data_IF_933833572188
#
_entry.id   IF_933833572188
#
_cell.length_a   1.000
_cell.length_b   1.000
_cell.length_c   1.000
_cell.angle_alpha   90.00
_cell.angle_beta   90.00
_cell.angle_gamma   90.00
#
_symmetry.space_group_name_H-M   'P 1'
#
loop_
_entity.id
_entity.type
_entity.pdbx_description
1 polymer ?
#
# COMPACT_ATOMS: atom_id res chain seq x y z
N UNK A 1 15.20 14.24 12.48
CA UNK A 1 15.34 13.18 12.19
C UNK A 1 13.34 12.88 11.45
N UNK A 2 13.87 11.77 10.54
CA UNK A 2 13.21 11.05 9.64
C UNK A 2 12.05 10.46 11.05
N UNK A 3 10.78 10.41 10.32
CA UNK A 3 10.11 9.56 11.50
C UNK A 3 10.18 8.16 10.89
N UNK A 4 10.16 7.25 12.28
CA UNK A 4 10.27 5.40 11.63
C UNK A 4 9.70 5.36 10.86
N UNK A 5 8.26 5.50 11.10
CA UNK A 5 7.66 5.16 10.18
C UNK A 5 7.11 5.61 8.74
N UNK A 6 7.79 6.37 8.67
CA UNK A 6 8.07 6.85 7.15
C UNK A 6 9.03 6.37 6.29
N UNK A 7 9.94 5.66 7.13
CA UNK A 7 11.41 5.03 6.31
C UNK A 7 10.31 3.59 6.28
N UNK A 8 9.65 2.90 7.05
CA UNK A 8 9.11 1.64 7.29
C UNK A 8 8.48 1.43 5.99
N UNK A 9 7.19 2.74 5.92
CA UNK A 9 6.28 3.14 4.47
C UNK A 9 7.34 2.96 3.39
N UNK A 10 8.75 4.02 3.01
CA UNK A 10 9.26 3.62 2.25
C UNK A 10 9.46 2.56 1.86
N UNK A 11 10.32 1.55 2.59
CA UNK A 11 11.07 0.42 2.69
C UNK A 11 9.83 -0.68 2.10
N UNK A 12 8.36 -0.24 2.67
CA UNK A 12 7.31 -1.66 2.19
C UNK A 12 7.05 -0.92 0.87
N UNK A 13 7.11 -0.10 -0.07
CA UNK A 13 7.03 0.71 -1.03
C UNK A 13 7.91 -0.02 -2.15
N UNK A 14 9.30 -0.29 -1.42
CA UNK A 14 10.15 -0.41 -2.24
C UNK A 14 10.27 -2.04 -2.77
N UNK A 15 9.74 -3.05 -1.43
CA UNK A 15 9.42 -4.68 -1.52
C UNK A 15 8.04 -4.54 -2.36
N UNK A 16 7.31 -3.72 -2.57
CA UNK A 16 5.86 -3.98 -2.88
C UNK A 16 6.39 -3.75 -4.35
N UNK A 17 7.28 -2.76 -4.71
CA UNK A 17 7.02 -2.43 -6.47
C UNK A 17 8.52 -4.09 -6.85
N UNK A 18 8.91 -4.26 -5.96
CA UNK A 18 9.90 -5.30 -6.43
C UNK A 18 9.52 -6.97 -6.44
N UNK A 19 8.02 -6.76 -5.93
CA UNK A 19 7.34 -8.43 -5.80
C UNK A 19 7.09 -8.61 -6.87
N UNK A 20 7.63 -10.15 -7.47
CA UNK A 20 6.70 -10.75 -8.53
C UNK A 20 5.66 -11.30 -8.46
N UNK A 21 5.36 -12.20 -9.36
CA UNK A 21 3.84 -12.76 -9.06
C UNK A 21 3.91 -14.42 -9.08
N UNK A 22 3.97 -14.52 -7.77
CA UNK A 22 3.49 -16.05 -7.31
C UNK A 22 2.47 -16.40 -6.16
N UNK A 23 2.44 -17.43 -5.83
CA UNK A 23 1.19 -17.54 -4.86
C UNK A 23 1.69 -17.30 -3.37
N UNK A 24 2.87 -17.69 -3.44
CA UNK A 24 3.54 -17.16 -1.87
C UNK A 24 3.69 -16.01 -1.89
N UNK A 25 4.02 -15.19 -3.17
CA UNK A 25 4.64 -13.36 -2.80
C UNK A 25 2.94 -12.85 -3.28
N UNK A 26 1.95 -13.31 -3.77
CA UNK A 26 0.56 -12.69 -3.24
C UNK A 26 0.14 -12.65 -1.89
N UNK A 27 0.52 -13.70 -1.13
CA UNK A 27 0.48 -13.96 0.28
C UNK A 27 1.40 -13.09 1.07
N UNK A 28 2.81 -12.49 0.42
CA UNK A 28 3.85 -11.80 0.95
C UNK A 28 2.77 -10.62 0.64
N UNK A 29 2.37 -10.48 -0.28
CA UNK A 29 1.56 -8.65 -0.84
C UNK A 29 0.45 -8.42 -0.10
N UNK A 30 -0.20 -9.24 -0.01
CA UNK A 30 -1.67 -9.11 1.56
C UNK A 30 -0.47 -8.39 2.99
N UNK A 31 0.34 -9.06 3.39
CA UNK A 31 0.71 -9.15 4.47
C UNK A 31 1.24 -7.39 4.50
N UNK A 32 2.08 -7.52 3.53
CA UNK A 32 2.38 -5.94 3.00
C UNK A 32 1.74 -5.09 2.90
N UNK A 33 0.76 -5.13 2.43
CA UNK A 33 -0.56 -3.82 2.47
C UNK A 33 -1.44 -4.01 4.14
N UNK A 34 -1.37 -5.18 4.28
CA UNK A 34 -2.36 -5.11 6.26
C UNK A 34 -0.74 -4.32 7.19
N UNK A 35 0.84 -4.33 7.03
CA UNK A 35 1.63 -3.40 7.51
C UNK A 35 1.31 -2.22 7.07
N UNK A 36 0.75 -2.22 5.51
CA UNK A 36 0.93 -0.03 5.15
C UNK A 36 -0.29 0.26 6.01
N UNK A 37 -1.23 -0.61 5.71
CA UNK A 37 -2.43 -0.10 6.45
C UNK A 37 -2.18 0.47 8.19
N UNK A 38 -1.69 -0.59 8.88
CA UNK A 38 -1.41 0.03 9.88
C UNK A 38 -0.37 1.31 10.11
N UNK A 39 0.74 1.29 9.68
CA UNK A 39 1.88 2.09 9.45
C UNK A 39 0.58 3.54 9.66
N UNK A 40 0.27 3.50 8.11
CA UNK A 40 -0.94 5.06 7.77
C UNK A 40 -1.56 5.53 9.09
N UNK A 41 -2.05 4.18 10.31
CA UNK A 41 -2.93 4.88 10.64
C UNK A 41 -2.46 5.67 12.12
N UNK A 42 -0.89 4.91 12.12
CA UNK A 42 -0.70 5.98 13.07
C UNK A 42 0.40 6.62 12.92
N UNK A 43 0.57 7.36 11.39
CA UNK A 43 1.32 8.34 11.03
C UNK A 43 0.49 9.64 11.17
N UNK A 44 1.04 10.58 11.52
CA UNK A 44 0.44 11.96 11.73
C UNK A 44 1.18 12.78 10.88
N UNK A 45 0.87 13.87 10.48
CA UNK A 45 1.28 15.36 9.99
C UNK A 45 0.90 16.86 10.50
N UNK A 46 1.27 17.08 11.26
CA UNK A 46 0.66 17.83 12.18
C UNK A 46 1.00 19.87 10.75
N UNK A 47 1.91 19.47 10.20
CA UNK A 47 2.33 20.68 9.51
C UNK A 47 1.74 20.44 7.88
N UNK A 48 0.56 19.65 7.71
CA UNK A 48 0.12 19.37 6.52
C UNK A 48 -1.56 19.48 6.64
N UNK A 49 -2.22 20.30 6.67
CA UNK A 49 -3.49 20.55 6.89
C UNK A 49 -4.52 19.95 6.25
N UNK A 50 -4.16 19.05 4.97
CA UNK A 50 -5.08 18.06 4.28
C UNK A 50 -4.45 16.46 4.81
N UNK A 51 -3.70 16.44 5.86
CA UNK A 51 -2.83 15.10 5.82
C UNK A 51 -3.99 14.02 6.40
N UNK A 52 -4.90 14.18 7.31
CA UNK A 52 -5.81 13.66 7.96
C UNK A 52 -6.50 13.41 6.63
N UNK A 53 -7.53 14.04 5.83
CA UNK A 53 -8.16 13.77 4.49
C UNK A 53 -7.34 12.63 3.58
N UNK A 54 -6.15 13.13 3.16
CA UNK A 54 -5.33 12.16 2.00
C UNK A 54 -5.50 10.69 3.17
N UNK A 55 -4.55 11.13 4.66
CA UNK A 55 -5.08 9.63 5.16
C UNK A 55 -6.16 8.70 5.26
N UNK A 56 -7.27 9.64 5.02
CA UNK A 56 -8.40 8.71 5.16
C UNK A 56 -9.23 8.04 3.83
N UNK A 57 -8.74 8.39 3.17
CA UNK A 57 -8.81 8.54 1.55
C UNK A 57 -7.65 6.93 1.70
N UNK A 58 -6.48 6.71 1.38
CA UNK A 58 -5.26 6.45 1.76
C UNK A 58 -5.76 4.91 2.13
N UNK A 59 -6.49 5.02 3.53
CA UNK A 59 -6.97 3.84 4.13
C UNK A 59 -8.06 3.46 3.66
N UNK A 60 -9.18 3.65 3.16
CA UNK A 60 -10.28 3.56 2.52
C UNK A 60 -9.83 2.79 1.79
N UNK A 61 -8.79 3.14 0.45
CA UNK A 61 -8.72 2.38 -0.61
C UNK A 61 -7.69 1.53 -0.85
N UNK A 62 -7.08 1.34 0.19
CA UNK A 62 -6.11 0.06 0.81
C UNK A 62 -6.97 -0.66 1.36
N UNK A 63 -7.89 -0.71 2.18
CA UNK A 63 -9.43 -1.71 2.73
C UNK A 63 -9.81 -2.27 1.45
N UNK A 64 -10.46 -1.35 0.90
CA UNK A 64 -11.02 -1.77 -0.08
C UNK A 64 -9.89 -2.30 -1.16
N UNK A 65 -9.26 -2.36 -1.65
CA UNK A 65 -8.12 -3.03 -2.65
C UNK A 65 -7.53 -4.01 -2.06
N UNK A 66 -7.42 -4.36 -0.45
CA UNK A 66 -7.28 -5.62 -0.17
C UNK A 66 -8.09 -6.60 -0.49
N UNK A 67 -9.88 -6.46 0.43
CA UNK A 67 -10.98 -6.98 -0.07
C UNK A 67 -10.86 -7.57 -1.27
N UNK A 68 -10.55 -7.05 -2.73
CA UNK A 68 -11.26 -6.56 -3.48
C UNK A 68 -9.81 -7.73 -4.11
N UNK A 69 -8.50 -7.58 -4.22
CA UNK A 69 -7.34 -8.38 -4.18
C UNK A 69 -7.64 -9.68 -4.02
N UNK A 70 -7.77 -9.96 -2.53
CA UNK A 70 -7.74 -11.32 -1.94
C UNK A 70 -9.23 -12.04 -2.70
N UNK A 71 -9.72 -11.41 -3.05
CA UNK A 71 -11.25 -12.25 -3.39
C UNK A 71 -10.98 -12.70 -4.77
N UNK A 72 -10.72 -11.86 -5.51
CA UNK A 72 -10.45 -11.58 -7.02
C UNK A 72 -9.21 -12.80 -6.93
N UNK A 73 -8.03 -12.86 -6.49
CA UNK A 73 -6.71 -13.46 -6.84
C UNK A 73 -7.03 -14.92 -6.51
N UNK A 74 -7.33 -15.40 -5.39
CA UNK A 74 -7.64 -16.82 -4.64
C UNK A 74 -9.27 -17.24 -5.54
N UNK A 75 -10.01 -16.60 -5.74
CA UNK A 75 -10.77 -17.45 -6.84
C UNK A 75 -10.70 -17.64 -8.29
N UNK A 76 -9.51 -16.79 -8.80
CA UNK A 76 -9.19 -17.32 -10.11
C UNK A 76 -8.34 -18.16 -10.09
N UNK A 77 -8.75 -19.00 -11.29
CA UNK A 77 -7.81 -20.24 -11.65
C UNK A 77 -7.08 -19.57 -12.68
N UNK A 78 -7.58 -18.88 -13.50
CA UNK A 78 -6.41 -18.49 -14.83
C UNK A 78 -5.31 -17.41 -14.50
N UNK A 79 -4.05 -18.07 -15.20
CA UNK A 79 -2.85 -17.12 -14.47
C UNK A 79 -2.94 -15.75 -15.04
N UNK A 80 -3.29 -15.61 -15.87
CA UNK A 80 -3.50 -14.03 -16.66
C UNK A 80 -4.79 -13.34 -15.83
N UNK A 81 -5.17 -13.91 -15.16
CA UNK A 81 -5.75 -13.08 -14.33
C UNK A 81 -5.36 -12.60 -13.02
N UNK A 82 -5.17 -13.73 -12.05
CA UNK A 82 -4.04 -13.63 -11.26
C UNK A 82 -2.65 -12.32 -11.26
N UNK A 83 -2.91 -12.48 -12.92
CA UNK A 83 -1.20 -11.50 -13.08
C UNK A 83 -1.64 -10.05 -12.90
N UNK A 84 -2.93 -9.98 -13.78
CA UNK A 84 -3.77 -8.80 -13.42
C UNK A 84 -3.87 -7.86 -12.53
N UNK A 85 -5.01 -8.89 -11.65
CA UNK A 85 -5.29 -8.43 -10.22
C UNK A 85 -3.98 -8.31 -9.57
N UNK A 86 -3.02 -8.97 -9.62
CA UNK A 86 -1.72 -8.45 -8.96
C UNK A 86 -1.20 -7.30 -9.00
N UNK A 87 -0.84 -6.97 -10.45
CA UNK A 87 -0.28 -5.57 -11.15
C UNK A 87 -1.24 -4.65 -10.76
N UNK A 88 -2.92 -4.67 -10.98
CA UNK A 88 -3.80 -3.61 -10.52
C UNK A 88 -3.09 -3.25 -9.13
N UNK A 89 -3.57 -4.27 -8.08
CA UNK A 89 -3.42 -4.06 -6.69
C UNK A 89 -1.87 -3.26 -6.41
N UNK A 90 -1.29 -4.05 -6.92
CA UNK A 90 0.44 -3.35 -6.67
C UNK A 90 0.39 -2.36 -7.14
N UNK A 91 0.00 -1.39 -8.02
CA UNK A 91 -0.27 -0.27 -8.83
C UNK A 91 -0.66 0.95 -7.46
N UNK A 92 -2.38 0.26 -7.22
CA UNK A 92 -3.00 1.11 -6.33
C UNK A 92 -2.80 1.16 -4.75
N UNK A 93 -1.65 0.21 -4.26
CA UNK A 93 -1.10 0.25 -3.20
C UNK A 93 0.08 1.05 -3.10
N UNK A 94 0.70 1.06 -4.33
CA UNK A 94 1.86 2.01 -4.73
C UNK A 94 1.20 3.76 -4.44
N UNK A 95 0.24 3.40 -5.06
CA UNK A 95 -0.68 5.00 -5.47
C UNK A 95 -0.76 5.68 -3.82
N UNK A 96 -1.28 4.39 -3.10
CA UNK A 96 -1.40 5.33 -1.43
C UNK A 96 -0.12 5.97 -0.85
N UNK A 97 0.45 4.72 -1.21
CA UNK A 97 1.96 5.15 -0.45
C UNK A 97 2.37 5.85 -0.45
N UNK A 98 2.82 6.30 -2.51
CA UNK A 98 3.13 7.51 -2.47
C UNK A 98 2.19 8.59 -2.23
N UNK A 99 1.07 8.88 -2.48
CA UNK A 99 0.00 9.85 -1.44
C UNK A 99 0.68 10.41 -0.05
N UNK A 100 0.38 9.18 0.67
CA UNK A 100 1.46 9.77 2.01
C UNK A 100 2.21 10.01 2.20
N UNK A 101 3.74 9.69 1.54
CA UNK A 101 5.08 9.74 1.26
C UNK A 101 5.41 11.14 1.04
N UNK A 102 4.10 11.78 0.13
CA UNK A 102 4.46 12.67 -0.62
C UNK A 102 4.18 13.67 0.46
N UNK A 103 3.14 13.83 1.32
CA UNK A 103 2.98 15.25 2.41
C UNK A 103 4.21 15.00 3.58
N UNK A 104 5.01 14.37 3.28
CA UNK A 104 6.48 14.18 4.14
C UNK A 104 7.40 14.73 3.63
N UNK A 105 7.51 14.77 2.35
CA UNK A 105 8.71 15.16 1.57
C UNK A 105 9.68 16.99 1.16
N UNK A 106 8.10 17.84 1.77
CA UNK A 106 8.43 19.18 1.86
C UNK A 106 8.95 19.49 3.11
N UNK A 107 9.48 19.01 3.99
CA UNK A 107 10.05 19.93 5.05
C UNK A 107 11.39 19.33 5.22
N UNK A 108 11.98 20.28 3.88
CA UNK A 108 13.60 20.13 4.47
C UNK A 108 14.17 21.36 4.68
#
# INVERSE_FOLDING_TARGET
>A
MANPLINQLATIRDKVNNLYIDDEKAKEFESLIGQTIEIIQKINNPNDDFFESRRRTALNDLEHDLGRYSDRYWQSTAKTDKISEFSRARNNVNTAINGILSSFKNYR
#
